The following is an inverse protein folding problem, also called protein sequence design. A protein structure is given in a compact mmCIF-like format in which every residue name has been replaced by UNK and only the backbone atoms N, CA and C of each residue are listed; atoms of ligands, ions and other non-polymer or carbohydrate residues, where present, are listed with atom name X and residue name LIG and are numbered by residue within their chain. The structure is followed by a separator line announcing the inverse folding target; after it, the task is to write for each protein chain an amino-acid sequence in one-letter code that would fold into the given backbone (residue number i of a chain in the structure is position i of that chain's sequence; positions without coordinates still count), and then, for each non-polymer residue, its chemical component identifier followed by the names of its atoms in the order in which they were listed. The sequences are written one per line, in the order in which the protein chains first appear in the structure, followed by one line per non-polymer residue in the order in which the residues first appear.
data_IF_117501150429
#
_entry.id   IF_117501150429
#
_cell.length_a   1.000
_cell.length_b   1.000
_cell.length_c   1.000
_cell.angle_alpha   90.00
_cell.angle_beta   90.00
_cell.angle_gamma   90.00
#
_symmetry.space_group_name_H-M   'P 1'
#
loop_
_entity.id
_entity.type
_entity.pdbx_description
1 polymer ?
#
# COMPACT_ATOMS: atom_id res chain seq x y z
N UNK A 1 1.64 -23.09 -7.47
CA UNK A 1 0.76 -22.20 -7.86
C UNK A 1 1.01 -20.80 -7.77
N UNK A 2 0.65 -20.18 -8.65
CA UNK A 2 1.24 -18.84 -8.24
C UNK A 2 -0.11 -17.90 -8.21
N UNK A 3 0.23 -16.65 -7.08
CA UNK A 3 -0.61 -15.89 -6.73
C UNK A 3 -0.24 -14.45 -7.30
N UNK A 4 -1.22 -14.12 -7.44
CA UNK A 4 -0.67 -11.75 -7.70
C UNK A 4 -2.00 -11.26 -6.69
N UNK A 5 -1.22 -10.24 -5.92
CA UNK A 5 -1.85 -9.27 -5.45
C UNK A 5 -1.80 -8.33 -5.93
N UNK A 6 -2.80 -7.60 -6.32
CA UNK A 6 -3.10 -6.33 -7.15
C UNK A 6 -3.67 -5.27 -5.40
N UNK A 7 -2.72 -4.03 -5.60
CA UNK A 7 -2.87 -3.44 -4.47
C UNK A 7 -2.88 -2.10 -5.03
N UNK A 8 -3.77 -1.29 -4.13
CA UNK A 8 -4.02 0.23 -4.70
C UNK A 8 -3.87 0.87 -3.16
N UNK A 9 -2.89 2.17 -3.63
CA UNK A 9 -2.52 2.56 -2.67
C UNK A 9 -3.16 3.51 -1.86
N UNK A 10 -2.90 3.66 -0.39
CA UNK A 10 -3.67 4.24 0.56
C UNK A 10 -4.32 5.58 -0.25
N UNK A 11 -5.09 6.20 0.78
CA UNK A 11 -6.16 7.63 0.68
C UNK A 11 -4.55 8.25 0.34
N UNK A 12 -4.94 9.33 -0.57
CA UNK A 12 -4.07 10.20 -0.80
C UNK A 12 -4.55 11.74 -0.14
N UNK A 13 -3.63 12.86 -0.59
CA UNK A 13 -3.83 14.15 0.03
C UNK A 13 -4.67 14.40 -0.52
N UNK A 14 -6.33 14.65 -0.61
CA UNK A 14 -6.99 15.50 -1.06
C UNK A 14 -6.74 16.86 -0.92
N UNK A 15 -6.64 17.69 -2.19
CA UNK A 15 -6.37 19.79 -1.34
C UNK A 15 -4.70 19.61 -1.27
N UNK A 16 -4.12 18.96 -0.82
CA UNK A 16 -2.40 19.45 -0.03
C UNK A 16 -1.71 19.58 -1.67
N UNK A 17 -0.64 20.77 -1.27
CA UNK A 17 0.50 20.90 -2.34
C UNK A 17 0.65 20.09 -3.52
N UNK A 18 1.13 18.93 -2.55
CA UNK A 18 1.36 17.83 -3.07
C UNK A 18 0.08 16.69 -3.01
N UNK A 19 -0.72 17.06 -4.05
CA UNK A 19 -2.44 15.85 -3.82
C UNK A 19 -1.80 14.03 -3.93
N UNK A 20 -0.89 13.80 -5.04
CA UNK A 20 -0.19 12.67 -5.39
C UNK A 20 0.08 11.75 -4.17
N UNK A 21 0.85 12.77 -3.13
CA UNK A 21 1.37 12.19 -1.51
C UNK A 21 0.26 11.43 -1.12
N UNK A 22 0.48 10.49 0.03
CA UNK A 22 -0.10 9.93 1.21
C UNK A 22 -0.80 10.89 1.89
N UNK A 23 -2.05 10.89 2.20
CA UNK A 23 -2.34 11.08 3.74
C UNK A 23 -1.87 10.56 4.77
N UNK A 24 -2.04 10.84 6.11
CA UNK A 24 -1.87 10.16 7.44
C UNK A 24 -2.73 9.08 7.47
N UNK A 25 -3.90 9.04 6.70
CA UNK A 25 -5.22 7.97 6.32
C UNK A 25 -4.01 7.41 5.50
N UNK A 26 -4.10 7.49 4.73
CA UNK A 26 -3.23 6.67 3.39
C UNK A 26 -2.21 5.94 4.33
N UNK A 27 -1.49 6.44 4.87
CA UNK A 27 -0.18 6.11 5.55
C UNK A 27 -0.42 5.18 6.92
N UNK A 28 -1.73 5.40 7.69
CA UNK A 28 -2.36 3.99 8.46
C UNK A 28 -2.72 2.77 7.48
N UNK A 29 -3.79 3.03 6.41
CA UNK A 29 -3.68 2.36 5.61
C UNK A 29 -2.85 1.43 5.26
N UNK A 30 -1.62 1.85 4.52
CA UNK A 30 -0.72 0.80 4.26
C UNK A 30 0.39 0.15 5.34
N UNK A 31 -0.04 0.69 6.52
CA UNK A 31 0.71 -0.08 7.93
C UNK A 31 0.18 -1.72 7.86
N UNK A 32 -1.85 -1.12 8.28
CA UNK A 32 -2.31 -2.08 8.16
C UNK A 32 -2.66 -3.39 7.46
N UNK A 33 -2.47 -3.02 6.01
CA UNK A 33 -2.33 -4.11 4.82
C UNK A 33 -0.77 -4.78 4.99
N UNK A 34 0.34 -4.23 5.43
CA UNK A 34 1.64 -5.06 5.76
C UNK A 34 1.64 -6.01 7.44
N UNK A 35 0.88 -5.38 7.85
CA UNK A 35 0.08 -6.04 9.34
C UNK A 35 -0.58 -7.84 9.07
N UNK A 36 -1.57 -6.87 8.35
CA UNK A 36 -2.78 -8.26 7.68
C UNK A 36 -1.74 -9.65 6.82
N UNK A 37 -0.98 -8.99 5.63
CA UNK A 37 0.32 -9.85 5.64
C UNK A 37 0.76 -10.79 5.90
N UNK A 38 1.57 -10.29 6.87
CA UNK A 38 2.34 -10.69 8.55
C UNK A 38 1.52 -11.35 8.96
N UNK A 39 0.30 -11.63 9.43
CA UNK A 39 -0.01 -12.11 10.20
C UNK A 39 -0.57 -13.42 9.70
N UNK A 40 -0.62 -13.16 8.32
CA UNK A 40 -1.00 -14.75 7.49
C UNK A 40 -0.06 -14.95 6.99
N UNK A 41 1.40 -14.93 7.19
CA UNK A 41 2.50 -15.42 7.12
C UNK A 41 2.63 -15.46 5.25
N UNK A 42 2.23 -14.09 4.61
CA UNK A 42 2.31 -14.24 3.26
C UNK A 42 3.75 -13.50 3.03
N UNK A 43 4.36 -13.78 2.17
CA UNK A 43 5.53 -13.93 2.05
C UNK A 43 5.47 -13.56 0.21
N UNK A 44 6.27 -12.06 -0.37
CA UNK A 44 6.29 -12.12 -1.72
C UNK A 44 7.72 -12.08 -2.12
N UNK A 45 7.55 -12.69 -3.24
CA UNK A 45 8.94 -13.14 -3.81
C UNK A 45 9.30 -11.64 -4.45
N UNK A 46 8.21 -11.13 -4.96
CA UNK A 46 9.05 -9.64 -5.50
C UNK A 46 7.36 -9.23 -5.52
N UNK A 47 7.91 -7.80 -5.33
CA UNK A 47 6.86 -6.64 -5.32
C UNK A 47 7.62 -5.42 -6.14
N UNK A 48 6.54 -4.82 -7.00
CA UNK A 48 6.85 -3.84 -7.86
C UNK A 48 5.21 -2.69 -7.53
N UNK A 49 5.93 -1.70 -7.54
CA UNK A 49 5.06 -0.57 -7.67
C UNK A 49 5.22 0.63 -8.77
N UNK A 50 4.47 1.94 -8.76
CA UNK A 50 5.22 2.99 -9.60
C UNK A 50 5.88 3.85 -8.97
N UNK A 51 6.61 5.02 -9.86
CA UNK A 51 6.68 5.65 -9.40
C UNK A 51 7.10 7.07 -8.34
N UNK A 52 5.39 7.29 -8.69
CA UNK A 52 5.25 8.13 -7.74
C UNK A 52 5.13 7.55 -5.95
#
# INVERSE_FOLDING_TARGET
MATLFLVRHGQASFGAANYDCLSDTGRQQSRWLGEYFRDRGVQFRRVVAGTL
#
